data_IF_524470002628
#
_entry.id   IF_524470002628
#
_cell.length_a   1.000
_cell.length_b   1.000
_cell.length_c   1.000
_cell.angle_alpha   90.00
_cell.angle_beta   90.00
_cell.angle_gamma   90.00
#
_symmetry.space_group_name_H-M   'P 1'
#
loop_
_entity.id
_entity.type
_entity.pdbx_description
1 polymer ?
#
# COMPACT_ATOMS: atom_id res chain seq x y z
N UNK A 1 10.12 -0.05 7.78
CA UNK A 1 9.35 1.61 7.21
C UNK A 1 9.32 2.01 8.79
N UNK A 2 9.96 3.71 8.09
CA UNK A 2 9.35 4.85 9.45
C UNK A 2 8.43 5.71 8.37
N UNK A 3 7.46 6.56 9.05
CA UNK A 3 6.45 7.32 8.91
C UNK A 3 6.94 8.50 7.69
N UNK A 4 7.93 8.75 8.21
CA UNK A 4 8.74 10.12 6.71
C UNK A 4 9.12 9.36 5.69
N UNK A 5 9.78 8.28 6.11
CA UNK A 5 10.23 7.64 4.55
C UNK A 5 8.48 7.13 3.96
N UNK A 6 7.37 6.39 4.44
CA UNK A 6 6.02 6.93 4.06
C UNK A 6 5.49 7.95 3.28
N UNK A 7 5.70 8.98 3.96
CA UNK A 7 5.38 9.96 3.52
C UNK A 7 6.05 10.85 2.22
N UNK A 8 7.05 10.31 2.05
CA UNK A 8 8.25 10.86 0.87
C UNK A 8 7.91 9.94 0.07
N UNK A 9 7.59 8.41 -0.25
CA UNK A 9 7.28 7.50 -0.63
C UNK A 9 5.75 8.24 -2.03
N UNK A 10 4.59 8.49 -0.91
CA UNK A 10 3.67 9.04 -1.20
C UNK A 10 3.62 9.98 -1.84
N UNK A 11 3.86 11.39 -1.46
CA UNK A 11 4.35 12.32 -1.76
C UNK A 11 5.28 12.41 -3.75
N UNK A 12 5.90 11.50 -3.72
CA UNK A 12 6.34 11.09 -4.99
C UNK A 12 4.88 10.25 -5.83
N UNK A 13 4.47 9.19 -5.54
CA UNK A 13 3.20 8.62 -6.18
C UNK A 13 2.19 9.77 -6.47
N UNK A 14 1.77 10.53 -5.55
CA UNK A 14 1.01 11.96 -5.60
C UNK A 14 1.29 12.66 -7.04
N UNK A 15 2.55 12.28 -7.42
CA UNK A 15 3.01 13.56 -8.87
C UNK A 15 2.65 13.05 -9.94
N UNK A 16 2.07 11.62 -10.20
CA UNK A 16 1.63 10.95 -11.21
C UNK A 16 0.56 11.38 -11.54
N UNK A 17 0.92 11.17 -13.37
CA UNK A 17 -0.90 11.33 -13.88
C UNK A 17 -1.68 10.61 -14.11
N UNK A 18 -1.19 9.10 -13.36
CA UNK A 18 -2.37 7.99 -13.33
C UNK A 18 -3.09 8.17 -12.74
N UNK A 19 -4.00 8.83 -12.31
CA UNK A 19 -5.07 9.14 -11.24
C UNK A 19 -5.68 7.64 -10.89
N UNK A 20 -6.08 6.81 -11.89
CA UNK A 20 -6.94 5.70 -11.68
C UNK A 20 -6.13 4.51 -11.32
N UNK A 21 -4.94 4.70 -11.77
CA UNK A 21 -3.97 3.40 -10.50
C UNK A 21 -3.58 4.09 -9.72
N UNK A 22 -3.13 5.15 -9.49
CA UNK A 22 -2.93 5.71 -8.30
C UNK A 22 -4.14 5.64 -7.09
N UNK A 23 -5.69 5.88 -7.27
CA UNK A 23 -6.13 5.55 -6.42
C UNK A 23 -6.70 3.59 -6.26
N UNK A 24 -6.61 3.12 -6.96
CA UNK A 24 -6.40 1.70 -7.01
C UNK A 24 -5.33 0.81 -5.95
N UNK A 25 -4.56 1.70 -6.36
CA UNK A 25 -3.14 1.56 -4.98
C UNK A 25 -3.76 2.05 -3.59
N UNK A 26 -4.53 2.90 -3.70
CA UNK A 26 -4.72 3.49 -2.23
C UNK A 26 -5.64 2.90 -1.62
N UNK A 27 -6.65 3.13 -2.57
CA UNK A 27 -7.81 1.93 -2.38
C UNK A 27 -7.46 0.34 -1.46
N UNK A 28 -6.85 -0.17 -2.59
CA UNK A 28 -6.26 -1.65 -2.03
C UNK A 28 -4.76 -1.32 -0.80
N UNK A 29 -4.35 -0.58 -0.79
CA UNK A 29 -3.55 -0.26 0.59
C UNK A 29 -4.75 -0.35 2.08
N UNK A 30 -5.88 0.34 1.74
CA UNK A 30 -6.51 0.73 2.62
C UNK A 30 -7.30 -0.55 2.88
N UNK A 31 -7.57 -1.45 2.31
CA UNK A 31 -8.28 -2.68 2.31
C UNK A 31 -7.20 -3.68 2.96
N UNK A 32 -6.05 -3.53 2.30
CA UNK A 32 -5.03 -4.82 3.42
C UNK A 32 -4.97 -4.09 4.44
N UNK A 33 -4.70 -2.83 5.17
CA UNK A 33 -4.62 -2.04 6.00
C UNK A 33 -5.59 -2.54 7.38
N UNK A 34 -6.91 -2.12 6.63
CA UNK A 34 -8.05 -2.71 7.69
C UNK A 34 -8.19 -4.09 8.19
N UNK A 35 -7.65 -5.08 7.15
CA UNK A 35 -7.77 -6.63 7.62
C UNK A 35 -6.22 -7.64 8.59
N UNK A 36 -5.30 -6.17 8.08
CA UNK A 36 -4.15 -6.20 9.23
C UNK A 36 -4.84 -6.00 10.33
N UNK A 37 -5.64 -4.71 10.69
CA UNK A 37 -5.85 -4.37 12.01
C UNK A 37 -6.95 -5.12 12.54
N UNK A 38 -7.43 -5.71 11.69
CA UNK A 38 -8.89 -6.68 12.26
C UNK A 38 -8.41 -8.20 13.09
N UNK A 39 -7.24 -8.91 11.50
CA UNK A 39 -6.26 -9.89 12.24
C UNK A 39 -5.81 -9.61 13.35
N UNK A 40 -5.07 -8.29 13.67
CA UNK A 40 -4.87 -8.33 14.97
C UNK A 40 -5.47 -8.23 16.15
N UNK A 41 -6.54 -7.43 16.35
CA UNK A 41 -7.75 -7.86 16.96
C UNK A 41 -8.82 -9.38 17.35
N UNK A 42 -8.55 -10.24 16.20
CA UNK A 42 -9.09 -11.06 16.01
C UNK A 42 -8.37 -12.69 17.12
N UNK A 43 -9.73 -13.55 16.82
CA UNK A 43 -8.88 -14.64 18.03
C UNK A 43 -8.26 -15.29 17.40
N UNK A 44 -6.90 -16.83 17.95
CA UNK A 44 -6.57 -17.53 16.66
C UNK A 44 -7.30 -18.16 15.72
N UNK A 45 -8.68 -18.57 16.49
CA UNK A 45 -9.74 -19.60 15.00
C UNK A 45 -10.12 -18.53 14.10
N UNK A 46 -10.21 -17.50 14.11
CA UNK A 46 -10.53 -16.15 13.06
C UNK A 46 -9.42 -15.71 12.41
N UNK A 47 -8.07 -15.24 13.04
CA UNK A 47 -6.85 -15.27 12.19
C UNK A 47 -6.92 -16.25 11.51
N UNK A 48 -7.06 -17.81 11.38
CA UNK A 48 -6.92 -19.01 10.41
C UNK A 48 -8.18 -18.85 9.58
N UNK A 49 -9.63 -18.35 9.49
CA UNK A 49 -10.19 -17.79 8.80
C UNK A 49 -9.83 -16.84 7.52
N UNK A 50 -9.38 -15.74 8.31
CA UNK A 50 -8.87 -14.32 7.82
C UNK A 50 -6.96 -14.19 6.96
N UNK A 51 -6.86 -15.27 7.54
CA UNK A 51 -5.02 -15.37 6.66
C UNK A 51 -5.35 -15.37 5.26
N UNK A 52 -5.71 -16.20 4.74
CA UNK A 52 -6.14 -16.29 3.20
C UNK A 52 -6.57 -14.80 2.29
N UNK A 53 -7.45 -14.52 2.92
CA UNK A 53 -8.33 -12.96 2.62
C UNK A 53 -6.95 -12.03 2.71
N UNK A 54 -6.72 -11.66 3.67
CA UNK A 54 -5.60 -11.22 4.35
C UNK A 54 -4.04 -10.94 3.06
N UNK A 55 -3.89 -12.19 3.00
CA UNK A 55 -2.75 -12.39 2.18
C UNK A 55 -3.14 -12.19 0.60
N UNK A 56 -4.20 -12.37 0.24
CA UNK A 56 -4.95 -11.99 -1.28
C UNK A 56 -4.99 -10.22 -1.45
N UNK A 57 -5.31 -9.56 -0.23
CA UNK A 57 -5.31 -8.09 -0.50
C UNK A 57 -4.18 -7.69 0.07
N UNK A 58 -3.22 -8.26 0.39
CA UNK A 58 -1.37 -7.84 0.20
C UNK A 58 -1.06 -8.30 -0.90
N UNK A 59 -1.34 -9.47 -1.60
CA UNK A 59 -0.58 -9.27 -2.79
C UNK A 59 -1.10 -8.49 -3.59
N UNK A 60 -2.99 -8.01 -3.71
CA UNK A 60 -3.44 -7.11 -4.72
C UNK A 60 -2.83 -6.25 -4.55
N UNK A 61 -2.29 -4.96 -3.21
CA UNK A 61 -1.78 -3.91 -3.15
C UNK A 61 -0.24 -4.16 -3.80
N UNK A 62 0.49 -5.28 -3.56
CA UNK A 62 1.57 -5.11 -4.41
C UNK A 62 1.58 -4.95 -5.61
N UNK A 63 0.47 -5.97 -6.53
CA UNK A 63 0.56 -5.57 -7.70
C UNK A 63 -0.15 -4.11 -8.07
N UNK A 64 -0.95 -3.56 -7.39
CA UNK A 64 -1.50 -1.75 -7.56
C UNK A 64 0.24 -1.21 -7.81
N UNK A 65 0.83 -1.20 -6.70
CA UNK A 65 2.27 -0.82 -6.44
C UNK A 65 2.94 -0.83 -7.72
N UNK A 66 3.54 -2.35 -8.27
CA UNK A 66 3.83 -2.55 -9.76
C UNK A 66 3.09 -1.78 -11.08
N UNK A 67 2.07 -2.12 -10.88
CA UNK A 67 1.07 -1.68 -12.05
C UNK A 67 1.66 -0.19 -11.95
N UNK A 68 1.17 0.66 -11.17
CA UNK A 68 1.19 2.12 -10.88
C UNK A 68 2.72 2.63 -11.78
N UNK A 69 3.71 2.12 -10.64
CA UNK A 69 5.51 2.05 -10.93
C UNK A 69 5.85 1.97 -12.76
N UNK A 70 5.37 0.68 -13.47
CA UNK A 70 5.23 0.33 -14.64
C UNK A 70 4.79 1.32 -15.27
N UNK A 71 3.52 1.73 -15.30
CA UNK A 71 3.09 2.63 -16.43
C UNK A 71 3.66 4.71 -15.84
N UNK A 72 3.85 4.65 -14.78
CA UNK A 72 4.88 6.17 -14.70
C UNK A 72 6.08 5.67 -15.26
N UNK A 73 6.88 4.49 -15.14
CA UNK A 73 7.75 4.32 -15.58
C UNK A 73 7.84 4.65 -17.72
N UNK A 74 7.31 3.77 -18.12
CA UNK A 74 6.51 4.25 -19.83
C UNK A 74 6.26 5.65 -20.04
N UNK A 75 5.66 5.99 -19.45
CA UNK A 75 5.17 7.57 -19.48
C UNK A 75 6.43 8.82 -19.12
N UNK A 76 7.54 8.15 -18.91
CA UNK A 76 8.72 8.65 -18.45
C UNK A 76 8.87 9.58 -17.19
N UNK A 77 8.21 8.83 -16.27
CA UNK A 77 7.57 9.45 -14.92
C UNK A 77 8.95 9.24 -13.81
N UNK A 78 9.29 9.91 -12.93
CA UNK A 78 9.55 9.61 -11.69
C UNK A 78 8.64 8.34 -11.13
N UNK A 79 9.78 6.90 -11.02
CA UNK A 79 9.37 5.99 -10.22
C UNK A 79 10.48 5.09 -9.83
N UNK A 80 11.25 6.18 -9.16
CA UNK A 80 12.19 5.48 -8.34
C UNK A 80 11.48 5.24 -6.68
N UNK A 81 10.52 5.72 -6.11
CA UNK A 81 9.91 5.44 -5.33
C UNK A 81 9.70 3.78 -5.17
N UNK A 82 9.21 3.45 -5.93
CA UNK A 82 8.93 1.71 -5.94
C UNK A 82 10.30 0.72 -5.44
N UNK A 83 11.22 0.77 -6.25
CA UNK A 83 12.84 0.77 -5.64
C UNK A 83 12.77 0.96 -4.54
N UNK A 84 12.74 2.27 -4.13
CA UNK A 84 13.15 3.19 -2.71
C UNK A 84 12.06 2.12 -1.77
N UNK A 85 10.78 1.58 -1.84
CA UNK A 85 9.94 0.75 -0.87
C UNK A 85 10.49 -0.34 -0.69
N UNK A 86 11.56 -1.35 -1.94
CA UNK A 86 12.15 -2.39 -1.74
C UNK A 86 10.81 -3.49 -2.30
N UNK A 87 11.63 -4.55 -1.73
CA UNK A 87 10.54 -6.22 -2.32
C UNK A 87 10.14 -6.85 -0.88
N UNK A 88 10.56 -6.54 0.08
CA UNK A 88 10.19 -6.93 1.70
C UNK A 88 8.88 -6.71 1.63
N UNK A 89 7.93 -8.21 1.90
CA UNK A 89 6.85 -7.74 1.45
C UNK A 89 6.12 -7.40 3.38
N UNK A 90 6.55 -7.37 4.22
CA UNK A 90 6.72 -6.53 5.86
C UNK A 90 6.85 -5.16 5.66
N UNK A 91 7.88 -4.54 4.60
CA UNK A 91 7.85 -3.14 4.64
C UNK A 91 6.73 -2.85 3.65
N UNK A 92 6.18 -3.38 2.28
CA UNK A 92 4.94 -3.30 1.84
C UNK A 92 4.33 -3.29 2.45
N UNK A 93 3.96 -4.40 3.41
CA UNK A 93 2.64 -4.05 4.56
C UNK A 93 2.68 -2.85 5.15
N UNK A 94 3.85 -2.52 5.87
CA UNK A 94 4.12 -1.37 6.78
C UNK A 94 3.55 -0.27 6.14
N UNK A 95 3.95 -0.14 4.56
CA UNK A 95 3.77 1.01 3.75
C UNK A 95 2.04 1.05 3.52
N UNK A 96 1.45 0.00 3.01
CA UNK A 96 0.21 0.05 3.19
C UNK A 96 -0.34 0.61 4.28
N UNK A 97 0.27 0.18 5.91
CA UNK A 97 -0.51 0.65 6.86
C UNK A 97 -0.41 2.37 7.23
N UNK A 98 0.97 2.84 6.49
CA UNK A 98 0.91 4.21 6.74
C UNK A 98 0.11 5.21 5.76
N UNK A 99 0.16 4.51 4.64
CA UNK A 99 -0.85 4.99 3.67
C UNK A 99 -2.39 5.26 4.46
N UNK A 100 -2.93 4.25 5.44
CA UNK A 100 -4.47 4.39 5.70
C UNK A 100 -3.79 5.23 6.54
N UNK A 101 -2.84 5.41 7.60
CA UNK A 101 -2.76 6.23 8.88
C UNK A 101 -3.21 7.80 8.10
N UNK A 102 -2.27 8.36 6.77
CA UNK A 102 -2.19 9.46 6.61
C UNK A 102 -2.98 9.73 5.95
N UNK A 103 -3.75 8.82 4.99
CA UNK A 103 -5.24 9.31 4.75
C UNK A 103 -6.20 10.45 5.57
N UNK A 104 -6.42 8.80 7.07
CA UNK A 104 -7.50 8.96 7.71
C UNK A 104 -6.87 10.40 8.60
N UNK A 105 -6.31 10.61 8.56
CA UNK A 105 -5.23 12.06 9.64
C UNK A 105 -5.73 13.17 8.39
N UNK A 106 -5.32 12.92 7.00
CA UNK A 106 -5.63 13.98 5.86
C UNK A 106 -6.63 14.31 6.11
N UNK A 107 -8.18 13.56 6.28
CA UNK A 107 -9.15 13.53 5.83
C UNK A 107 -10.14 14.44 6.85
N UNK A 108 -9.80 15.55 7.39
CA UNK A 108 -10.11 16.59 8.34
C UNK A 108 -10.98 17.50 7.49
#
# INVERSE_FOLDING_TARGET
MHLDSAKDLYQSIKQTRWTSLKDDLVRSAVRYARLRTDWALATPDQRLEMDRERSRAHTAFIDCCNILSRNMGKAGEDNSWRMKLGDDRKDLGDFACYLHCLLGILSR
#
